data_IF_690082506540
#
_entry.id   IF_690082506540
#
_cell.length_a   1.000
_cell.length_b   1.000
_cell.length_c   1.000
_cell.angle_alpha   90.00
_cell.angle_beta   90.00
_cell.angle_gamma   90.00
#
_symmetry.space_group_name_H-M   'P 1'
#
loop_
_entity.id
_entity.type
_entity.pdbx_description
1 polymer ?
#
# COMPACT_ATOMS: atom_id res chain seq x y z
N UNK A 1 -8.34 5.87 4.92
CA UNK A 1 -9.25 6.79 4.12
C UNK A 1 -10.62 7.12 5.59
N UNK A 2 -10.97 8.16 5.99
CA UNK A 2 -11.83 8.57 6.53
C UNK A 2 -13.17 9.33 6.27
N UNK A 3 -14.29 7.91 6.70
CA UNK A 3 -15.36 7.98 6.12
C UNK A 3 -15.79 8.90 5.70
N UNK A 4 -15.83 10.54 6.20
CA UNK A 4 -15.97 12.07 5.64
C UNK A 4 -15.91 12.49 4.61
N UNK A 5 -14.17 11.93 3.73
CA UNK A 5 -13.69 12.22 2.30
C UNK A 5 -14.48 11.77 1.29
N UNK A 6 -15.86 10.69 1.99
CA UNK A 6 -16.06 10.34 0.65
C UNK A 6 -17.45 11.30 0.30
N UNK A 7 -17.84 11.95 0.82
CA UNK A 7 -18.73 13.24 0.72
C UNK A 7 -18.48 14.90 0.67
N UNK A 8 -16.99 15.20 2.16
CA UNK A 8 -16.79 15.92 1.60
C UNK A 8 -15.53 16.87 -0.12
N UNK A 9 -15.85 15.51 -0.54
CA UNK A 9 -14.82 15.80 -2.16
C UNK A 9 -15.57 14.88 -3.08
N UNK A 10 -16.84 14.87 -2.95
CA UNK A 10 -17.88 13.74 -3.75
C UNK A 10 -18.16 14.83 -4.58
N UNK A 11 -18.39 16.20 -5.35
CA UNK A 11 -18.28 17.65 -6.51
C UNK A 11 -16.72 17.25 -6.75
N UNK A 12 -15.92 16.98 -6.76
CA UNK A 12 -14.85 16.55 -7.39
C UNK A 12 -14.25 15.63 -7.70
N UNK A 13 -14.92 14.39 -7.35
CA UNK A 13 -15.14 13.18 -8.08
C UNK A 13 -15.56 12.51 -9.26
N UNK A 14 -14.85 11.86 -10.16
CA UNK A 14 -15.25 11.33 -11.56
C UNK A 14 -16.98 10.43 -11.33
N UNK A 15 -17.28 9.99 -12.11
CA UNK A 15 -18.60 9.55 -12.12
C UNK A 15 -18.31 7.84 -11.77
N UNK A 16 -17.34 7.34 -12.57
CA UNK A 16 -16.74 6.48 -12.67
C UNK A 16 -16.43 5.84 -11.22
N UNK A 17 -15.47 6.55 -10.37
CA UNK A 17 -14.89 5.96 -9.18
C UNK A 17 -16.05 6.05 -8.31
N UNK A 18 -15.20 6.27 -6.96
CA UNK A 18 -15.58 6.82 -5.84
C UNK A 18 -17.57 6.91 -5.54
N UNK A 19 -18.39 7.24 -6.66
CA UNK A 19 -19.64 7.80 -7.01
C UNK A 19 -20.35 6.92 -7.44
N UNK A 20 -19.37 6.12 -8.76
CA UNK A 20 -20.28 4.57 -8.78
C UNK A 20 -20.04 3.83 -7.81
N UNK A 21 -19.12 3.52 -7.16
CA UNK A 21 -19.43 2.45 -5.29
C UNK A 21 -20.72 2.92 -4.98
N UNK A 22 -20.45 4.19 -4.72
CA UNK A 22 -21.94 4.79 -3.47
C UNK A 22 -23.33 4.46 -4.58
N UNK A 23 -23.76 4.88 -5.59
CA UNK A 23 -24.55 4.92 -6.32
C UNK A 23 -25.10 3.38 -6.26
N UNK A 24 -23.98 2.49 -6.95
CA UNK A 24 -24.23 1.26 -7.86
C UNK A 24 -23.87 0.15 -6.91
N UNK A 25 -23.45 0.75 -5.70
CA UNK A 25 -22.94 -0.63 -4.37
C UNK A 25 -23.66 -0.50 -3.16
N UNK A 26 -23.34 -1.01 -2.17
CA UNK A 26 -24.30 -0.73 -0.88
C UNK A 26 -23.21 -0.33 0.65
N UNK A 27 -23.27 0.65 0.78
CA UNK A 27 -22.44 1.26 1.97
C UNK A 27 -22.78 1.38 3.56
N UNK A 28 -22.22 0.79 4.24
CA UNK A 28 -22.52 0.93 5.63
C UNK A 28 -21.67 1.84 6.11
N UNK A 29 -22.99 3.10 6.27
CA UNK A 29 -22.54 4.14 7.05
C UNK A 29 -21.94 4.31 8.74
N UNK A 30 -21.54 3.16 9.31
CA UNK A 30 -21.62 3.21 10.53
C UNK A 30 -20.88 2.07 10.90
N UNK A 31 -19.66 1.84 10.53
CA UNK A 31 -18.91 0.60 10.09
C UNK A 31 -17.73 1.07 11.22
N UNK A 32 -16.96 0.84 11.91
CA UNK A 32 -16.38 0.64 13.27
C UNK A 32 -15.13 0.07 13.75
N UNK A 33 -13.90 0.19 14.00
CA UNK A 33 -12.99 -0.06 14.72
C UNK A 33 -13.62 -0.70 15.79
N UNK A 34 -13.53 -1.67 16.25
CA UNK A 34 -13.83 -2.17 17.62
C UNK A 34 -12.67 -3.32 18.22
N UNK A 35 -11.55 -2.55 18.00
CA UNK A 35 -10.37 -2.35 18.82
C UNK A 35 -9.39 -1.46 18.90
N UNK A 36 -8.14 -1.59 19.69
CA UNK A 36 -7.40 -0.63 19.55
C UNK A 36 -5.54 -1.47 19.78
N UNK A 37 -4.88 -0.68 18.93
CA UNK A 37 -4.80 0.57 18.34
C UNK A 37 -5.14 0.29 16.75
N UNK A 38 -5.71 1.10 16.43
CA UNK A 38 -5.99 1.37 15.19
C UNK A 38 -5.17 2.05 13.87
N UNK A 39 -3.95 1.04 13.73
CA UNK A 39 -2.93 1.02 13.17
C UNK A 39 -3.25 0.24 11.93
N UNK A 40 -2.02 0.17 10.71
CA UNK A 40 -1.89 -0.51 9.16
C UNK A 40 -2.36 -1.90 9.67
N UNK A 41 -1.20 -2.65 10.29
CA UNK A 41 -1.09 -4.02 10.08
C UNK A 41 -2.41 -4.65 10.96
N UNK A 42 -2.99 -4.15 11.96
CA UNK A 42 -4.18 -4.53 13.33
C UNK A 42 -5.09 -4.54 11.88
N UNK A 43 -5.22 -3.43 11.59
CA UNK A 43 -6.27 -2.78 10.41
C UNK A 43 -6.88 -3.80 9.00
N UNK A 44 -5.46 -4.44 8.52
CA UNK A 44 -5.59 -5.20 7.11
C UNK A 44 -5.67 -6.31 8.04
N UNK A 45 -5.28 -6.98 8.87
CA UNK A 45 -5.80 -8.39 9.18
C UNK A 45 -6.93 -8.87 10.00
N UNK A 46 -7.50 -7.51 10.49
CA UNK A 46 -9.24 -7.39 11.13
C UNK A 46 -9.89 -7.86 9.56
N UNK A 47 -9.55 -6.77 8.73
CA UNK A 47 -10.48 -7.08 7.46
C UNK A 47 -10.81 -8.24 6.55
N UNK A 48 -9.15 -8.67 6.53
CA UNK A 48 -9.53 -10.46 6.29
C UNK A 48 -9.63 -11.17 6.85
N UNK A 49 -9.79 -11.29 8.22
CA UNK A 49 -9.58 -12.49 8.70
C UNK A 49 -11.13 -12.36 9.31
N UNK A 50 -11.71 -11.31 9.52
CA UNK A 50 -12.94 -11.17 10.43
C UNK A 50 -12.78 -11.49 12.12
N UNK A 51 -11.77 -10.99 12.14
CA UNK A 51 -11.40 -11.49 13.92
C UNK A 51 -10.30 -10.80 14.44
N UNK A 52 -10.47 -10.05 15.60
CA UNK A 52 -9.45 -8.79 16.29
C UNK A 52 -8.04 -9.02 16.76
N UNK A 53 -7.48 -8.38 17.41
CA UNK A 53 -5.63 -8.32 17.53
C UNK A 53 -5.69 -9.71 18.02
N UNK A 54 -6.32 -9.70 19.51
CA UNK A 54 -6.45 -10.41 20.24
C UNK A 54 -6.21 -12.22 19.92
N UNK A 55 -7.07 -11.98 19.05
CA UNK A 55 -7.07 -13.76 18.22
C UNK A 55 -6.22 -13.63 16.96
N UNK A 56 -6.02 -12.61 15.56
CA UNK A 56 -5.14 -12.84 14.52
C UNK A 56 -3.54 -13.06 14.72
N UNK A 57 -3.57 -12.32 16.12
CA UNK A 57 -2.05 -11.94 16.50
C UNK A 57 -1.42 -10.88 16.08
N UNK A 58 -2.05 -10.31 15.86
CA UNK A 58 -1.14 -8.75 14.61
C UNK A 58 -1.65 -7.82 15.58
N UNK A 59 -0.99 -7.50 16.56
CA UNK A 59 -1.29 -6.09 17.26
C UNK A 59 -1.08 -4.75 17.12
N UNK A 60 0.01 -4.80 16.17
CA UNK A 60 0.77 -3.44 16.22
C UNK A 60 1.62 -3.42 14.73
N UNK A 61 1.94 -2.27 13.91
CA UNK A 61 2.87 -2.16 13.02
C UNK A 61 4.24 -2.92 13.22
N UNK A 62 4.30 -2.62 14.60
CA UNK A 62 5.85 -3.31 15.31
C UNK A 62 5.37 -2.91 16.54
N UNK A 63 6.03 -4.39 17.57
CA UNK A 63 6.11 -4.57 18.65
C UNK A 63 7.22 -4.92 19.12
N UNK A 64 7.32 -4.70 20.59
CA UNK A 64 8.56 -5.36 21.20
C UNK A 64 8.57 -6.79 21.33
N UNK A 65 9.15 -7.58 20.82
CA UNK A 65 8.97 -9.43 20.84
C UNK A 65 9.91 -9.47 22.64
N UNK A 66 9.65 -9.58 23.63
CA UNK A 66 10.14 -9.63 25.52
C UNK A 66 11.08 -11.02 24.98
N UNK A 67 10.68 -12.35 24.19
CA UNK A 67 11.29 -13.65 24.01
C UNK A 67 12.87 -12.93 23.01
N UNK A 68 12.70 -12.39 22.42
CA UNK A 68 13.69 -12.09 21.78
C UNK A 68 14.51 -11.05 21.87
N UNK A 69 14.02 -10.03 23.05
CA UNK A 69 14.45 -9.01 23.49
C UNK A 69 15.10 -7.67 22.51
N UNK A 70 14.28 -7.29 21.31
CA UNK A 70 13.98 -6.92 19.96
C UNK A 70 12.88 -6.38 19.76
N UNK A 71 12.98 -5.37 19.25
CA UNK A 71 11.39 -4.87 18.53
C UNK A 71 11.53 -5.76 16.42
N UNK A 72 9.96 -6.07 16.49
CA UNK A 72 9.90 -6.57 15.41
C UNK A 72 8.83 -6.02 14.37
N UNK A 73 9.10 -5.97 13.27
CA UNK A 73 7.59 -5.16 12.40
C UNK A 73 6.67 -6.74 12.28
N UNK A 74 5.03 -5.95 11.87
CA UNK A 74 4.47 -6.74 11.55
C UNK A 74 4.02 -8.05 10.81
N UNK A 75 5.42 -8.11 9.76
CA UNK A 75 5.39 -9.43 9.08
C UNK A 75 6.59 -9.26 8.57
N UNK A 76 7.71 -8.86 9.41
CA UNK A 76 9.01 -9.66 9.48
C UNK A 76 9.23 -10.68 9.71
N UNK A 77 10.23 -11.54 8.50
CA UNK A 77 10.68 -12.55 8.82
C UNK A 77 12.27 -13.09 8.44
N UNK A 78 12.95 -13.34 9.30
CA UNK A 78 14.22 -13.67 9.22
C UNK A 78 14.67 -15.09 8.77
N UNK A 79 13.67 -15.75 8.53
CA UNK A 79 13.93 -16.98 7.58
C UNK A 79 13.60 -16.90 6.48
N UNK A 80 13.25 -16.08 5.84
CA UNK A 80 13.27 -16.12 4.47
C UNK A 80 13.85 -14.78 4.22
N UNK A 81 13.52 -14.46 2.40
CA UNK A 81 14.99 -13.39 1.83
C UNK A 81 13.66 -12.44 1.41
N UNK A 82 14.54 -11.37 0.94
CA UNK A 82 13.60 -10.83 -0.41
C UNK A 82 14.16 -10.97 -2.00
N UNK A 83 13.20 -11.42 -2.54
CA UNK A 83 12.93 -11.44 -4.01
C UNK A 83 12.84 -10.30 -4.67
N UNK A 84 13.88 -9.89 -6.09
CA UNK A 84 13.71 -8.58 -6.88
C UNK A 84 14.30 -8.03 -6.03
N UNK A 85 15.37 -7.97 -5.23
CA UNK A 85 16.01 -6.66 -4.50
C UNK A 85 17.39 -6.47 -5.38
N UNK A 86 17.62 -5.51 -4.99
CA UNK A 86 18.83 -4.85 -5.91
C UNK A 86 20.34 -5.22 -4.72
N UNK A 87 19.35 -4.89 -3.86
CA UNK A 87 20.70 -5.27 -2.56
C UNK A 87 20.12 -6.11 -1.63
N UNK A 88 21.02 -7.48 -1.81
CA UNK A 88 20.65 -8.44 -1.17
C UNK A 88 20.13 -8.44 0.23
N UNK A 89 18.77 -8.64 0.57
CA UNK A 89 18.11 -8.57 2.08
C UNK A 89 17.91 -9.96 2.60
N UNK A 90 18.49 -10.31 3.77
CA UNK A 90 18.33 -11.34 4.67
C UNK A 90 17.03 -11.82 5.30
N UNK A 91 16.44 -10.49 5.47
CA UNK A 91 14.57 -10.28 6.03
C UNK A 91 14.19 -10.19 5.15
N UNK A 92 12.90 -10.97 4.26
CA UNK A 92 11.80 -10.98 3.91
C UNK A 92 10.54 -10.55 4.38
N UNK A 93 9.49 -10.62 4.38
CA UNK A 93 7.80 -10.17 5.14
C UNK A 93 7.26 -11.65 4.45
N UNK A 94 6.75 -12.01 5.57
CA UNK A 94 5.56 -12.92 5.29
C UNK A 94 4.45 -13.14 6.19
N UNK A 95 3.43 -13.62 6.36
CA UNK A 95 2.13 -14.01 7.00
C UNK A 95 2.38 -14.19 8.48
N UNK A 96 3.11 -14.60 8.94
CA UNK A 96 4.58 -16.10 10.15
C UNK A 96 3.98 -15.39 11.39
N UNK A 97 3.32 -13.85 11.81
CA UNK A 97 2.79 -13.13 12.49
C UNK A 97 1.16 -13.32 12.60
N UNK A 98 0.31 -13.94 11.53
CA UNK A 98 -0.92 -13.99 11.75
C UNK A 98 -1.51 -15.51 11.86
N UNK A 99 -2.17 -15.42 13.07
CA UNK A 99 -2.67 -16.66 13.77
C UNK A 99 -3.61 -17.29 13.47
N UNK A 100 -4.54 -16.78 12.25
CA UNK A 100 -5.55 -17.23 11.83
C UNK A 100 -5.53 -17.10 10.18
N UNK A 101 -6.61 -18.08 10.05
CA UNK A 101 -6.60 -17.60 8.34
C UNK A 101 -7.60 -16.68 7.85
N UNK A 102 -7.38 -16.44 6.75
CA UNK A 102 -8.15 -14.92 5.97
C UNK A 102 -8.74 -15.34 5.22
N UNK A 103 -9.82 -14.79 4.58
CA UNK A 103 -11.25 -15.08 3.33
C UNK A 103 -10.09 -15.53 2.29
N UNK A 104 -8.99 -14.69 1.92
CA UNK A 104 -8.02 -15.12 0.88
C UNK A 104 -7.57 -16.60 1.48
N UNK A 105 -7.52 -17.18 1.81
CA UNK A 105 -6.51 -18.61 2.48
C UNK A 105 -8.18 -19.55 2.33
N UNK A 106 -8.76 -18.89 2.80
CA UNK A 106 -10.55 -19.48 2.89
C UNK A 106 -11.16 -19.74 1.16
N UNK A 107 -10.67 -19.03 0.29
CA UNK A 107 -11.11 -18.68 -1.16
C UNK A 107 -9.72 -20.05 -2.15
N UNK A 108 -8.73 -19.94 -1.50
CA UNK A 108 -8.01 -20.85 -1.94
C UNK A 108 -8.02 -22.41 -1.41
N UNK A 109 -8.42 -22.67 -0.01
CA UNK A 109 -8.32 -23.97 0.44
C UNK A 109 -9.82 -24.58 0.05
N UNK A 110 -10.77 -23.75 -0.59
CA UNK A 110 -11.95 -24.09 -1.03
C UNK A 110 -12.14 -24.56 -2.27
N UNK A 111 -11.18 -24.15 -2.97
CA UNK A 111 -10.96 -24.31 -4.83
C UNK A 111 -10.16 -25.33 -4.49
N UNK A 112 -9.64 -26.31 -3.61
CA UNK A 112 -8.26 -27.04 -3.64
C UNK A 112 -6.97 -26.33 -4.45
N UNK A 113 -6.89 -25.04 -4.35
CA UNK A 113 -5.74 -24.02 -5.44
C UNK A 113 -5.81 -23.81 -6.18
N UNK A 114 -6.89 -24.25 -7.44
CA UNK A 114 -6.96 -24.12 -8.21
C UNK A 114 -7.54 -21.98 -8.34
N UNK A 115 -7.86 -21.79 -7.54
CA UNK A 115 -8.54 -20.12 -7.61
C UNK A 115 -6.96 -19.10 -7.03
N UNK A 116 -6.58 -17.87 -8.10
CA UNK A 116 -5.77 -17.55 -7.87
C UNK A 116 -5.82 -15.92 -6.87
N UNK A 117 -4.76 -16.19 -6.03
CA UNK A 117 -4.50 -15.07 -5.21
C UNK A 117 -3.31 -13.79 -5.23
N UNK A 118 -3.81 -13.24 -5.64
CA UNK A 118 -2.61 -11.99 -5.64
C UNK A 118 -2.70 -10.71 -4.98
N UNK A 119 -1.98 -10.32 -3.89
CA UNK A 119 -1.95 -9.26 -3.50
C UNK A 119 -1.09 -7.96 -3.32
N UNK A 120 -1.16 -6.93 -3.54
CA UNK A 120 -0.39 -5.36 -3.91
C UNK A 120 -0.44 -4.39 -2.99
N UNK A 121 0.53 -3.98 -2.71
CA UNK A 121 0.40 -2.14 -2.19
C UNK A 121 2.38 -1.73 -2.75
N UNK A 122 1.93 -0.92 -2.43
CA UNK A 122 3.17 0.15 -1.36
C UNK A 122 4.03 -0.07 -0.11
N UNK A 123 3.45 -1.43 0.74
CA UNK A 123 3.80 -0.99 1.17
C UNK A 123 3.51 -2.96 1.79
N UNK A 124 5.05 -3.56 2.09
CA UNK A 124 5.16 -5.11 3.14
C UNK A 124 3.84 -5.24 3.78
N UNK A 125 3.19 -4.67 5.06
CA UNK A 125 2.27 -4.98 5.67
C UNK A 125 1.09 -5.10 4.88
N UNK A 126 0.39 -4.43 4.38
CA UNK A 126 -0.46 -3.80 3.25
C UNK A 126 -0.76 -4.83 2.09
N UNK A 127 0.38 -5.87 1.68
CA UNK A 127 0.53 -6.72 0.54
C UNK A 127 -0.11 -7.93 1.51
N UNK A 128 1.16 -8.32 2.43
CA UNK A 128 1.28 -9.52 3.23
C UNK A 128 0.13 -10.34 3.68
N UNK A 129 -0.45 -9.44 4.81
CA UNK A 129 -1.81 -9.52 5.38
C UNK A 129 -2.66 -9.56 4.99
N UNK A 130 -3.64 -8.60 3.59
CA UNK A 130 -4.61 -9.46 3.02
C UNK A 130 -4.25 -10.82 1.79
N UNK A 131 -3.30 -10.69 1.63
CA UNK A 131 -2.82 -12.18 0.88
C UNK A 131 -3.03 -13.17 1.82
N UNK A 132 -2.89 -13.27 3.27
CA UNK A 132 -3.01 -14.43 3.88
C UNK A 132 -1.82 -15.24 3.94
N UNK A 133 -2.09 -16.68 4.53
CA UNK A 133 -0.72 -17.77 4.33
C UNK A 133 -0.29 -17.99 2.75
N UNK A 134 -1.75 -18.63 2.27
CA UNK A 134 -2.15 -18.88 0.59
C UNK A 134 -2.11 -18.56 -0.72
N UNK A 135 -2.09 -17.36 -0.29
CA UNK A 135 -1.40 -16.30 -1.81
C UNK A 135 -0.43 -16.69 -2.68
N UNK A 136 -0.92 -16.72 -4.30
CA UNK A 136 0.01 -16.99 -5.06
C UNK A 136 1.21 -16.39 -4.81
N UNK A 137 0.94 -14.87 -4.49
CA UNK A 137 1.81 -13.86 -4.71
C UNK A 137 1.49 -12.27 -3.79
N UNK A 138 2.11 -12.12 -2.68
CA UNK A 138 2.14 -10.59 -2.57
C UNK A 138 3.74 -9.90 -3.51
N UNK A 139 3.29 -8.65 -3.40
CA UNK A 139 4.07 -7.67 -4.04
C UNK A 139 4.07 -6.38 -3.46
N UNK A 140 5.20 -6.04 -2.75
CA UNK A 140 5.41 -4.70 -2.61
C UNK A 140 6.45 -3.57 -3.31
N UNK A 141 6.26 -1.94 -2.72
CA UNK A 141 6.95 -1.38 -3.55
C UNK A 141 8.36 -1.30 -2.39
N UNK A 142 9.79 -1.75 -2.53
CA UNK A 142 10.52 -1.50 -1.86
C UNK A 142 11.35 -0.45 -2.05
N UNK A 143 11.10 0.44 -0.98
CA UNK A 143 12.17 1.91 -0.87
C UNK A 143 13.63 1.90 0.01
N UNK A 144 13.88 0.70 0.82
CA UNK A 144 14.99 -0.08 1.71
C UNK A 144 16.05 -0.18 0.58
N UNK A 145 16.11 -1.38 -0.05
CA UNK A 145 17.00 -2.55 -0.56
C UNK A 145 17.23 -2.01 -2.01
N UNK A 146 15.66 -1.93 -3.07
CA UNK A 146 15.53 -1.75 -4.29
C UNK A 146 14.90 -0.34 -4.70
N UNK A 147 15.16 0.83 -4.23
CA UNK A 147 14.18 1.67 -4.67
C UNK A 147 13.46 2.14 -5.74
N UNK A 148 12.35 1.85 -5.53
CA UNK A 148 11.70 2.23 -6.98
C UNK A 148 11.25 0.87 -7.41
N UNK A 149 11.49 -0.36 -6.92
CA UNK A 149 10.88 -1.44 -7.96
C UNK A 149 10.02 -2.49 -6.63
N UNK A 150 8.86 -3.40 -7.19
CA UNK A 150 7.67 -4.17 -6.70
C UNK A 150 8.74 -5.58 -6.46
N UNK A 151 9.05 -5.33 -5.08
CA UNK A 151 9.73 -7.34 -4.79
C UNK A 151 8.41 -8.10 -3.94
N UNK A 152 8.88 -9.13 -4.00
CA UNK A 152 8.20 -10.23 -2.85
C UNK A 152 9.08 -11.07 -2.19
N UNK A 153 8.81 -11.97 -1.20
CA UNK A 153 9.87 -12.65 -0.66
C UNK A 153 9.61 -14.33 -0.92
N UNK A 154 10.97 -15.03 -0.66
CA UNK A 154 10.93 -16.01 -1.19
C UNK A 154 9.71 -17.12 -0.14
N UNK A 155 9.17 -16.65 0.73
CA UNK A 155 7.97 -17.32 1.00
C UNK A 155 6.57 -17.68 0.19
N UNK A 156 6.65 -16.85 -1.12
CA UNK A 156 6.20 -16.76 -2.06
C UNK A 156 6.78 -16.93 -3.51
N UNK A 157 7.84 -17.28 -3.51
CA UNK A 157 8.43 -17.71 -4.86
C UNK A 157 10.11 -17.77 -4.76
N UNK A 158 10.39 -18.39 -5.40
CA UNK A 158 12.22 -18.18 -5.85
C UNK A 158 12.58 -17.40 -6.17
N UNK A 159 12.20 -16.52 -7.52
CA UNK A 159 11.97 -15.91 -8.58
C UNK A 159 10.96 -14.80 -8.55
N UNK A 160 11.24 -13.27 -9.17
CA UNK A 160 9.98 -12.95 -9.68
C UNK A 160 9.64 -13.03 -10.82
N UNK A 161 8.13 -13.39 -11.14
CA UNK A 161 8.00 -13.83 -12.60
C UNK A 161 8.16 -12.52 -13.80
N UNK A 162 8.32 -13.06 -14.80
CA UNK A 162 8.86 -12.39 -15.59
C UNK A 162 8.77 -11.01 -15.71
N UNK A 163 7.22 -11.16 -16.09
CA UNK A 163 6.02 -9.32 -16.01
C UNK A 163 6.38 -8.61 -15.06
N UNK A 164 6.79 -8.94 -13.74
CA UNK A 164 6.61 -8.08 -12.66
C UNK A 164 8.47 -7.82 -13.07
N UNK A 165 9.34 -8.74 -13.50
CA UNK A 165 10.73 -7.88 -13.89
C UNK A 165 10.49 -7.06 -14.63
N UNK A 166 9.95 -7.31 -15.92
CA UNK A 166 9.52 -6.15 -17.01
C UNK A 166 9.06 -5.18 -16.54
N UNK A 167 7.68 -5.08 -15.56
CA UNK A 167 7.67 -3.87 -15.12
C UNK A 167 8.72 -2.84 -14.66
N UNK A 168 9.48 -3.83 -13.44
CA UNK A 168 10.24 -2.89 -13.07
C UNK A 168 11.04 -2.43 -13.57
N UNK A 169 11.69 -3.16 -15.04
CA UNK A 169 12.99 -2.85 -15.42
C UNK A 169 12.02 -1.41 -16.73
N UNK A 170 10.78 -1.24 -16.55
CA UNK A 170 10.09 0.25 -17.15
C UNK A 170 10.46 1.60 -16.47
N UNK A 171 10.80 1.40 -15.22
CA UNK A 171 11.60 2.24 -14.09
C UNK A 171 10.46 3.67 -14.01
N UNK A 172 8.89 3.12 -14.18
CA UNK A 172 8.19 4.27 -14.01
C UNK A 172 8.23 4.79 -12.32
N UNK A 173 8.61 3.96 -11.46
CA UNK A 173 8.41 5.00 -10.53
C UNK A 173 9.66 6.35 -10.02
N UNK A 174 10.85 6.31 -10.67
CA UNK A 174 11.96 6.97 -11.47
C UNK A 174 10.88 8.49 -12.29
N UNK A 175 10.28 7.60 -13.48
CA UNK A 175 9.45 8.33 -14.12
C UNK A 175 8.71 9.60 -13.85
N UNK A 176 7.83 8.86 -12.78
CA UNK A 176 6.96 9.47 -11.98
C UNK A 176 8.20 10.70 -11.11
N UNK A 177 8.73 10.75 -10.57
CA UNK A 177 9.77 11.28 -9.82
C UNK A 177 10.46 12.68 -10.66
N UNK A 178 10.41 12.69 -12.17
CA UNK A 178 10.84 13.22 -13.07
C UNK A 178 9.86 14.06 -13.39
N UNK A 179 8.73 14.56 -12.55
CA UNK A 179 7.44 15.69 -13.23
C UNK A 179 7.64 16.28 -12.04
N UNK A 180 6.43 17.47 -12.34
CA UNK A 180 6.05 18.72 -11.51
C UNK A 180 4.84 18.63 -11.00
N UNK A 181 4.67 18.18 -9.13
CA UNK A 181 3.23 18.19 -9.06
C UNK A 181 2.42 19.30 -8.81
N UNK A 182 1.56 19.40 -9.65
CA UNK A 182 0.39 20.39 -9.54
C UNK A 182 -0.80 19.72 -8.87
N UNK A 183 -1.81 20.46 -8.71
CA UNK A 183 -3.24 20.25 -8.27
C UNK A 183 -3.79 19.79 -9.69
N UNK A 184 -5.01 19.34 -9.14
CA UNK A 184 -5.64 18.41 -10.22
C UNK A 184 -6.31 19.28 -11.40
N UNK A 185 -6.98 20.20 -10.37
CA UNK A 185 -8.46 21.43 -10.53
C UNK A 185 -7.48 22.45 -10.27
N UNK A 186 -7.52 23.53 -10.54
CA UNK A 186 -7.43 25.45 -10.10
C UNK A 186 -7.12 25.25 -8.63
N UNK A 187 -6.20 25.77 -8.37
CA UNK A 187 -5.66 25.49 -6.60
C UNK A 187 -7.08 26.12 -5.48
N UNK A 188 -7.18 27.35 -5.85
CA UNK A 188 -8.36 28.34 -6.04
C UNK A 188 -9.88 27.37 -5.48
N UNK A 189 -10.17 26.46 -6.21
CA UNK A 189 -11.26 25.51 -6.23
C UNK A 189 -10.81 24.72 -4.83
N UNK A 190 -10.14 24.78 -3.86
CA UNK A 190 -9.90 23.96 -3.16
C UNK A 190 -10.58 24.08 -2.24
N UNK A 191 -11.68 24.99 -2.33
CA UNK A 191 -12.44 25.29 -1.21
C UNK A 191 -13.06 24.17 0.04
N UNK A 192 -12.61 23.23 -0.02
CA UNK A 192 -12.41 22.11 1.04
C UNK A 192 -11.60 21.57 1.23
N UNK A 193 -10.63 22.38 1.57
CA UNK A 193 -9.16 22.04 2.07
C UNK A 193 -8.37 23.40 3.16
N UNK A 194 -7.50 23.29 3.99
CA UNK A 194 -7.33 24.35 4.55
C UNK A 194 -6.22 25.06 4.11
N UNK A 195 -5.62 26.32 3.92
CA UNK A 195 -4.55 27.16 2.70
C UNK A 195 -3.37 26.46 2.58
N UNK A 196 -3.11 26.53 1.15
CA UNK A 196 -1.71 25.69 0.77
C UNK A 196 -0.78 25.93 1.45
N UNK A 197 -0.55 27.48 2.39
CA UNK A 197 0.49 27.40 2.86
C UNK A 197 0.03 27.53 4.34
N UNK A 198 0.31 27.11 5.24
CA UNK A 198 0.00 26.51 6.36
C UNK A 198 0.90 25.72 7.41
N UNK A 199 1.12 26.25 8.47
CA UNK A 199 2.06 26.11 9.71
C UNK A 199 1.98 24.09 10.47
N UNK A 200 0.70 23.79 10.20
CA UNK A 200 0.47 22.34 10.31
C UNK A 200 1.06 21.16 9.05
N UNK A 201 1.87 21.75 7.92
CA UNK A 201 2.13 20.76 7.62
C UNK A 201 3.95 20.76 7.34
N UNK A 202 3.80 19.59 7.00
CA UNK A 202 5.38 19.24 7.12
C UNK A 202 6.00 20.27 5.27
N UNK A 203 7.14 20.63 6.25
CA UNK A 203 7.79 21.78 4.77
C UNK A 203 9.25 20.49 3.89
N UNK A 204 8.03 20.14 3.16
CA UNK A 204 8.82 19.52 1.74
C UNK A 204 10.34 19.91 1.58
N UNK A 205 10.12 21.28 1.16
CA UNK A 205 11.16 21.86 0.30
C UNK A 205 12.23 22.80 1.31
N UNK A 206 12.31 24.20 0.70
CA UNK A 206 13.12 24.92 1.43
C UNK A 206 12.39 26.01 2.09
N UNK A 207 11.64 26.45 1.38
CA UNK A 207 10.59 27.36 2.12
C UNK A 207 9.40 27.19 2.67
N UNK A 208 8.23 26.68 2.31
CA UNK A 208 7.13 26.62 2.59
C UNK A 208 6.61 25.09 1.78
N UNK A 209 5.27 24.98 2.53
CA UNK A 209 4.60 23.63 2.04
C UNK A 209 3.38 23.92 0.86
N UNK A 210 3.81 24.52 0.04
CA UNK A 210 2.86 24.98 -1.41
C UNK A 210 3.12 24.68 -2.58
N UNK A 211 2.06 24.54 -3.05
CA UNK A 211 2.44 24.10 -4.70
C UNK A 211 2.80 24.68 -5.54
N UNK A 212 3.31 24.93 -6.99
CA UNK A 212 3.85 23.43 -6.60
C UNK A 212 5.07 22.76 -6.29
N UNK A 213 4.90 21.68 -6.26
CA UNK A 213 6.45 20.53 -6.10
C UNK A 213 6.88 20.07 -6.94
N UNK A 214 8.03 20.66 -7.37
CA UNK A 214 9.06 20.32 -8.29
C UNK A 214 9.85 18.98 -8.01
N UNK A 215 9.17 17.88 -8.13
CA UNK A 215 9.91 16.17 -7.90
C UNK A 215 11.87 16.18 -8.09
N UNK A 216 11.89 17.02 -9.45
CA UNK A 216 13.49 16.64 -10.19
C UNK A 216 14.22 17.85 -8.94
N UNK A 217 13.43 18.69 -8.51
CA UNK A 217 14.32 19.39 -7.40
C UNK A 217 14.36 18.76 -6.62
N UNK A 218 13.33 18.47 -6.10
CA UNK A 218 13.73 17.55 -4.55
C UNK A 218 13.54 15.92 -4.48
N UNK A 219 14.08 15.65 -5.71
CA UNK A 219 14.44 14.13 -6.01
C UNK A 219 16.29 14.65 -5.36
N UNK A 220 16.52 15.73 -5.72
CA UNK A 220 18.19 15.71 -5.71
C UNK A 220 18.27 15.66 -4.07
N UNK A 221 17.72 16.06 -3.17
CA UNK A 221 17.85 16.32 -2.07
C UNK A 221 17.51 15.18 -1.09
N UNK A 222 16.56 14.05 -1.95
CA UNK A 222 15.96 13.10 -0.96
C UNK A 222 17.12 11.81 -1.85
N UNK A 223 17.34 11.92 -2.48
CA UNK A 223 18.64 10.71 -3.46
C UNK A 223 19.68 10.84 -2.04
N UNK A 224 20.36 12.31 -1.95
CA UNK A 224 21.13 12.38 -0.69
C UNK A 224 21.26 11.24 0.30
N UNK A 225 20.55 11.00 0.63
CA UNK A 225 19.72 10.43 2.04
C UNK A 225 18.97 8.44 1.43
N UNK A 226 18.95 8.67 0.26
CA UNK A 226 18.88 7.11 -0.06
C UNK A 226 17.29 6.76 -0.01
N UNK A 227 16.02 8.38 0.36
CA UNK A 227 15.06 8.10 0.21
C UNK A 227 13.87 8.78 -1.07
N UNK A 228 14.57 8.45 -2.12
CA UNK A 228 13.53 9.71 -3.11
C UNK A 228 12.31 9.05 -3.19
N UNK A 229 12.26 7.69 -3.11
CA UNK A 229 11.45 6.87 -3.74
C UNK A 229 9.94 7.43 -2.39
N UNK A 230 10.31 7.90 -1.31
CA UNK A 230 9.67 7.86 -0.45
C UNK A 230 8.14 9.15 -0.98
N UNK A 231 8.47 9.89 -1.71
CA UNK A 231 7.81 10.92 -2.30
C UNK A 231 6.70 10.30 -3.33
N UNK A 232 6.71 9.01 -4.04
CA UNK A 232 5.84 8.03 -4.27
C UNK A 232 5.06 7.97 -3.34
N UNK A 233 5.22 7.74 -1.58
CA UNK A 233 4.49 7.77 -0.53
C UNK A 233 3.42 8.33 -0.65
N UNK A 234 3.80 9.93 -0.38
CA UNK A 234 2.91 10.62 -0.05
C UNK A 234 1.99 11.66 -1.28
N UNK A 235 2.30 10.93 -2.54
CA UNK A 235 2.27 11.89 -3.92
C UNK A 235 0.98 10.80 -4.48
N UNK A 236 -0.34 11.51 -5.41
CA UNK A 236 -0.68 10.49 -6.05
C UNK A 236 -0.33 9.25 -7.20
N UNK A 237 1.15 9.88 -7.51
CA UNK A 237 1.89 8.84 -8.82
C UNK A 237 1.85 7.67 -7.84
N UNK A 238 2.39 7.39 -6.60
CA UNK A 238 2.22 6.07 -5.76
C UNK A 238 1.28 5.33 -6.23
N UNK A 239 -0.06 6.15 -6.22
CA UNK A 239 -1.46 5.06 -6.55
C UNK A 239 -1.09 4.96 -8.15
N UNK A 240 -0.83 5.98 -8.74
CA UNK A 240 -1.03 5.63 -9.98
C UNK A 240 -0.14 4.49 -10.46
N UNK A 241 0.95 4.46 -9.82
CA UNK A 241 2.27 3.21 -9.77
C UNK A 241 1.62 2.38 -9.61
N UNK A 242 1.32 2.52 -8.30
CA UNK A 242 0.28 0.62 -7.96
C UNK A 242 -0.79 -0.28 -8.65
N UNK A 243 -1.77 1.12 -8.95
CA UNK A 243 -2.86 0.92 -9.78
C UNK A 243 -2.68 -0.16 -11.53
N UNK A 244 -1.18 1.01 -12.02
CA UNK A 244 -0.61 -0.26 -12.95
C UNK A 244 0.33 -1.00 -13.03
N UNK A 245 0.37 -1.25 -12.14
CA UNK A 245 1.14 -2.70 -11.22
C UNK A 245 0.03 -3.47 -10.88
N UNK A 246 -0.89 -3.39 -10.43
CA UNK A 246 -2.39 -4.23 -10.04
C UNK A 246 -2.98 -4.69 -11.68
N UNK A 247 -3.16 -3.55 -12.61
CA UNK A 247 -3.20 -4.27 -13.87
C UNK A 247 -2.94 -4.91 -14.94
N UNK A 248 -1.30 -5.14 -14.75
CA UNK A 248 -0.95 -5.77 -15.00
C UNK A 248 -0.83 -6.89 -14.54
N UNK A 249 -0.72 -7.06 -12.92
CA UNK A 249 -1.28 -8.87 -12.75
C UNK A 249 -2.34 -9.19 -12.95
N UNK A 250 -3.79 -8.41 -13.06
CA UNK A 250 -4.54 -9.01 -13.34
C UNK A 250 -4.35 -9.88 -14.47
N UNK A 251 -4.04 -8.89 -15.79
CA UNK A 251 -3.51 -9.86 -16.95
C UNK A 251 -2.68 -10.65 -17.10
N UNK A 252 -1.66 -10.39 -16.44
CA UNK A 252 -0.38 -11.48 -16.81
C UNK A 252 -0.52 -12.88 -15.79
N UNK A 253 -1.36 -12.56 -14.77
CA UNK A 253 -2.00 -13.90 -14.03
C UNK A 253 -3.45 -14.02 -14.46
N UNK A 254 -3.98 -13.47 -15.36
CA UNK A 254 -5.25 -14.38 -15.95
C UNK A 254 -6.13 -14.25 -15.13
N UNK A 255 -6.60 -13.25 -14.18
CA UNK A 255 -7.64 -13.20 -12.79
C UNK A 255 -8.63 -13.07 -13.47
N UNK A 256 -9.86 -14.04 -12.73
CA UNK A 256 -11.02 -13.95 -13.31
C UNK A 256 -11.22 -14.15 -14.39
N UNK A 257 -10.22 -14.94 -15.59
CA UNK A 257 -11.07 -15.68 -17.05
C UNK A 257 -11.07 -16.86 -17.24
N UNK A 258 -11.32 -17.64 -15.81
CA UNK A 258 -11.49 -18.77 -16.00
C UNK A 258 -12.65 -19.13 -14.69
N UNK A 259 -12.63 -20.29 -14.63
CA UNK A 259 -14.29 -21.18 -13.66
C UNK A 259 -14.07 -21.00 -12.01
N UNK A 260 -12.70 -20.67 -11.73
CA UNK A 260 -12.94 -20.80 -10.42
C UNK A 260 -12.31 -19.10 -10.14
N UNK A 261 -12.95 -18.86 -8.54
CA UNK A 261 -13.34 -17.18 -8.67
C UNK A 261 -11.78 -16.88 -7.96
N UNK A 262 -11.33 -15.99 -8.35
CA UNK A 262 -10.04 -15.31 -7.89
C UNK A 262 -10.11 -14.05 -7.21
N UNK A 263 -9.43 -13.78 -6.33
CA UNK A 263 -8.74 -12.61 -5.36
C UNK A 263 -7.93 -11.50 -5.58
N UNK A 264 -7.91 -10.43 -5.97
CA UNK A 264 -7.24 -9.56 -6.44
C UNK A 264 -6.73 -8.22 -5.19
N UNK A 265 -6.34 -8.37 -4.02
CA UNK A 265 -6.60 -7.56 -3.17
C UNK A 265 -5.23 -6.18 -3.75
N UNK A 266 -5.96 -4.76 -3.14
CA UNK A 266 -5.04 -3.76 -3.59
C UNK A 266 -5.13 -2.63 -2.41
N UNK A 267 -3.82 -2.33 -1.62
CA UNK A 267 -3.87 -1.72 -0.59
C UNK A 267 -3.51 -0.58 -1.05
N UNK A 268 -3.70 0.83 -1.13
CA UNK A 268 -3.95 1.96 -1.34
C UNK A 268 -3.17 3.19 0.16
N UNK A 269 -2.18 2.89 0.07
CA UNK A 269 -1.51 3.60 0.94
C UNK A 269 -0.90 5.44 0.94
N UNK A 270 -1.45 5.36 -0.25
CA UNK A 270 -0.81 6.89 -0.46
C UNK A 270 -1.12 8.18 0.85
N UNK A 271 -2.98 8.04 0.81
CA UNK A 271 -3.67 8.64 1.31
C UNK A 271 -3.40 8.88 2.96
N UNK A 272 -2.93 7.80 3.13
CA UNK A 272 -2.08 7.85 5.19
C UNK A 272 -1.03 8.69 5.24
N UNK A 273 0.10 8.58 3.85
CA UNK A 273 1.45 9.09 4.15
C UNK A 273 1.17 10.33 4.45
N UNK A 274 0.16 10.94 3.00
CA UNK A 274 0.20 12.37 2.51
C UNK A 274 -0.39 12.82 3.87
N UNK A 275 -1.94 11.86 4.33
CA UNK A 275 -1.96 12.75 5.55
C UNK A 275 -1.25 13.17 6.66
N UNK A 276 -0.29 11.90 7.31
CA UNK A 276 0.71 12.14 8.01
C UNK A 276 1.79 13.22 7.56
N UNK A 277 1.90 13.89 6.49
CA UNK A 277 2.84 14.79 5.81
C UNK A 277 2.01 16.26 5.88
N UNK A 278 1.32 16.11 5.25
CA UNK A 278 0.46 17.59 4.23
C UNK A 278 -0.56 17.74 5.51
N UNK A 279 -1.36 17.07 6.58
CA UNK A 279 -2.56 17.13 7.06
C UNK A 279 -2.09 16.83 8.86
N UNK A 280 -1.59 17.06 9.89
CA UNK A 280 -1.08 17.38 10.85
C UNK A 280 -2.82 17.42 11.40
N UNK A 281 -2.93 16.23 11.74
CA UNK A 281 -4.32 16.19 12.34
C UNK A 281 -4.12 16.76 13.99
N UNK A 282 -4.98 17.63 14.42
CA UNK A 282 -5.33 17.67 15.89
C UNK A 282 -6.21 16.92 16.48
#
# INVERSE_FOLDING_TARGET
MRSEQMYRYAAKYSEDGFKRILRDGFNFKNTQYNYTPTVTAAGHSSIYTDTTPSTHGVIANSWFNRYKNKYAKSVENTTVVLIGSKIKNNIGSSPKQLLTTTISDQLRMNTNFRSKVISVSLKDRGAVLPGGHLANAAYWHDIETSPGYFVSSSYYMDKLPKWVSKFNKLEKSSKYLDTVWNTFYPIESYIKSYGDNNKYELVLREDNPTFPYDFRKLRVKYRKRNIEYLMLGFSPAGNKLLTEFAIDAIKNEDLGNHEDTDMLTISYFVTDKAGHVLAQIQ
#
